data_IF_743262345903
#
_entry.id   IF_743262345903
#
_cell.length_a   1.000
_cell.length_b   1.000
_cell.length_c   1.000
_cell.angle_alpha   90.00
_cell.angle_beta   90.00
_cell.angle_gamma   90.00
#
_symmetry.space_group_name_H-M   'P 1'
#
loop_
_entity.id
_entity.type
_entity.pdbx_description
1 polymer ?
#
# COMPACT_ATOMS: atom_id res chain seq x y z
N UNK A 1 10.86 -0.33 -14.13
CA UNK A 1 11.08 -1.86 -13.33
C UNK A 1 9.61 -2.31 -13.49
N UNK A 2 9.42 -4.03 -13.13
CA UNK A 2 8.52 -4.46 -13.28
C UNK A 2 7.73 -3.79 -12.40
N UNK A 3 6.41 -3.38 -12.35
CA UNK A 3 4.85 -2.73 -11.69
C UNK A 3 5.19 -1.42 -11.28
N UNK A 4 6.55 -1.00 -11.38
CA UNK A 4 6.88 0.43 -10.68
C UNK A 4 7.21 1.40 -11.70
N UNK A 5 6.76 2.76 -12.19
CA UNK A 5 7.15 3.18 -13.42
C UNK A 5 8.17 4.07 -13.48
N UNK A 6 9.07 3.39 -12.96
CA UNK A 6 10.22 4.05 -12.85
C UNK A 6 11.44 4.11 -14.06
N UNK A 7 12.15 4.72 -14.49
CA UNK A 7 12.98 4.68 -15.51
C UNK A 7 14.56 4.23 -14.73
N UNK A 8 15.36 3.56 -15.35
CA UNK A 8 16.88 3.24 -14.94
C UNK A 8 17.83 4.67 -15.09
N UNK A 9 17.54 5.20 -14.30
CA UNK A 9 18.76 6.77 -14.39
C UNK A 9 19.44 7.12 -13.14
N UNK A 10 20.10 7.80 -13.15
CA UNK A 10 20.99 8.59 -11.89
C UNK A 10 21.02 10.30 -12.08
N UNK A 11 20.61 10.50 -10.79
CA UNK A 11 21.36 12.38 -10.83
C UNK A 11 22.30 12.65 -9.99
N UNK A 12 22.62 13.93 -10.03
CA UNK A 12 23.47 14.44 -9.12
C UNK A 12 23.29 16.11 -9.03
N UNK A 13 22.91 15.99 -7.55
CA UNK A 13 21.75 17.40 -7.39
C UNK A 13 22.92 18.57 -6.69
N UNK A 14 23.13 19.58 -7.33
CA UNK A 14 24.46 20.51 -7.10
C UNK A 14 23.38 21.75 -6.21
N UNK A 15 23.94 22.48 -5.13
CA UNK A 15 23.43 23.24 -4.37
C UNK A 15 23.63 24.26 -5.34
N UNK A 16 24.53 24.87 -6.16
CA UNK A 16 24.69 25.85 -7.35
C UNK A 16 24.07 25.90 -8.59
N UNK A 17 24.09 24.86 -9.11
CA UNK A 17 23.08 24.84 -10.41
C UNK A 17 22.08 24.01 -10.36
N UNK A 18 21.94 23.92 -11.80
CA UNK A 18 20.83 22.89 -12.03
C UNK A 18 21.09 21.28 -12.02
N UNK A 19 20.47 20.59 -11.42
CA UNK A 19 20.84 19.02 -11.80
C UNK A 19 21.16 18.14 -12.52
N UNK A 20 21.88 17.48 -12.75
CA UNK A 20 22.55 16.46 -14.09
C UNK A 20 21.72 14.95 -13.54
N UNK A 21 20.91 14.95 -14.94
CA UNK A 21 20.37 13.58 -15.33
C UNK A 21 20.97 12.69 -16.03
N UNK A 22 21.83 11.84 -15.42
CA UNK A 22 22.06 10.56 -16.28
C UNK A 22 21.11 9.57 -16.67
N UNK A 23 20.91 9.53 -18.24
CA UNK A 23 19.88 8.46 -18.45
C UNK A 23 20.54 7.89 -19.87
N UNK A 24 19.65 6.84 -20.08
CA UNK A 24 19.68 6.26 -21.80
C UNK A 24 19.02 7.46 -22.81
N UNK A 25 19.68 7.87 -23.29
CA UNK A 25 19.24 9.15 -24.43
C UNK A 25 17.94 8.18 -25.55
N UNK A 26 17.89 6.86 -25.18
CA UNK A 26 17.04 6.21 -26.13
C UNK A 26 15.34 6.24 -25.58
N UNK A 27 15.95 6.18 -24.31
CA UNK A 27 14.06 6.58 -23.21
C UNK A 27 13.98 8.28 -23.57
N UNK A 28 14.13 9.24 -23.60
CA UNK A 28 14.31 10.62 -23.58
C UNK A 28 13.55 11.14 -24.96
N UNK A 29 12.44 10.67 -25.82
CA UNK A 29 11.62 11.34 -26.59
C UNK A 29 11.67 13.19 -26.68
N UNK A 30 11.67 13.72 -27.59
CA UNK A 30 11.00 14.90 -27.82
C UNK A 30 10.02 15.48 -27.03
N UNK A 31 9.13 14.79 -26.40
CA UNK A 31 8.23 15.75 -25.20
C UNK A 31 9.21 15.45 -24.25
N UNK A 32 9.65 14.32 -23.68
CA UNK A 32 10.28 14.59 -22.18
C UNK A 32 11.41 15.46 -22.02
N UNK A 33 12.41 15.65 -23.07
CA UNK A 33 13.41 16.55 -23.28
C UNK A 33 12.69 17.77 -23.23
N UNK A 34 11.61 18.52 -23.73
CA UNK A 34 11.36 19.72 -23.94
C UNK A 34 10.66 19.97 -22.49
N UNK A 35 10.00 18.99 -21.72
CA UNK A 35 9.72 19.15 -20.45
C UNK A 35 11.01 19.26 -19.52
N UNK A 36 11.77 18.61 -19.56
CA UNK A 36 12.76 18.09 -18.42
C UNK A 36 14.07 19.80 -18.51
N UNK A 37 13.83 20.31 -20.14
CA UNK A 37 15.29 20.82 -20.58
C UNK A 37 15.19 22.29 -19.31
N UNK A 38 13.83 22.45 -18.93
CA UNK A 38 13.89 23.84 -17.51
C UNK A 38 14.48 23.24 -16.16
N UNK A 39 14.59 22.00 -16.03
CA UNK A 39 14.87 21.78 -14.23
C UNK A 39 15.88 21.14 -14.74
N UNK A 40 16.39 19.93 -15.42
CA UNK A 40 17.41 19.54 -15.36
C UNK A 40 18.37 19.43 -16.77
N UNK A 41 19.91 19.18 -16.43
CA UNK A 41 20.44 18.76 -17.48
C UNK A 41 20.57 17.47 -18.09
N UNK A 42 20.55 17.15 -19.47
CA UNK A 42 20.40 15.78 -19.34
C UNK A 42 21.86 15.59 -19.65
N UNK A 43 22.36 13.97 -19.28
CA UNK A 43 23.63 13.73 -19.85
C UNK A 43 23.46 11.71 -20.25
N UNK A 44 24.39 11.45 -21.04
CA UNK A 44 24.16 10.04 -21.73
C UNK A 44 24.71 9.31 -20.08
N UNK A 45 23.98 8.15 -19.95
CA UNK A 45 24.18 7.46 -18.34
C UNK A 45 25.80 6.77 -18.38
N UNK A 46 26.77 6.73 -19.39
CA UNK A 46 27.86 7.28 -19.83
C UNK A 46 28.86 8.13 -19.08
N UNK A 47 28.18 9.11 -18.97
CA UNK A 47 28.75 10.51 -18.34
C UNK A 47 29.14 10.45 -16.65
N UNK A 48 28.12 9.95 -16.26
CA UNK A 48 28.17 9.13 -14.69
C UNK A 48 29.79 9.05 -14.07
N UNK A 49 30.65 8.22 -14.36
CA UNK A 49 31.42 7.66 -13.94
C UNK A 49 32.73 9.38 -14.14
N UNK A 50 33.05 10.17 -14.94
CA UNK A 50 33.16 11.02 -15.33
C UNK A 50 32.80 12.17 -14.73
N UNK A 51 31.62 12.62 -14.42
CA UNK A 51 31.21 13.23 -13.92
C UNK A 51 31.56 13.47 -11.66
N UNK A 52 31.33 11.75 -11.37
CA UNK A 52 31.80 11.84 -10.43
C UNK A 52 33.27 11.99 -10.09
N UNK A 53 34.33 11.79 -11.05
CA UNK A 53 35.36 12.17 -10.77
C UNK A 53 35.96 13.83 -10.49
N UNK A 54 35.07 14.02 -11.55
CA UNK A 54 35.51 15.55 -11.77
C UNK A 54 34.89 16.24 -9.92
N UNK A 55 33.65 15.88 -9.44
CA UNK A 55 33.44 15.87 -8.40
C UNK A 55 34.57 15.94 -7.08
N UNK A 56 35.03 14.77 -7.26
CA UNK A 56 36.49 14.23 -6.56
C UNK A 56 37.60 15.17 -7.01
N UNK A 57 37.67 15.64 -7.91
CA UNK A 57 39.25 16.97 -8.62
C UNK A 57 38.86 17.71 -7.90
N UNK A 58 37.52 18.47 -7.97
CA UNK A 58 37.10 19.83 -7.29
C UNK A 58 37.19 19.77 -5.71
N UNK A 59 37.30 18.30 -4.75
CA UNK A 59 37.48 18.40 -3.57
C UNK A 59 36.07 18.38 -3.25
N UNK A 60 35.06 17.94 -3.91
CA UNK A 60 33.29 18.77 -3.64
C UNK A 60 32.96 17.48 -2.47
N UNK A 61 31.86 18.25 -1.48
CA UNK A 61 31.22 17.55 -0.02
C UNK A 61 30.26 16.98 -1.27
N UNK A 62 30.09 15.72 -0.79
CA UNK A 62 28.87 14.73 -1.64
C UNK A 62 28.42 14.40 -0.50
N UNK A 63 27.08 14.60 -0.30
CA UNK A 63 26.05 13.80 0.63
C UNK A 63 25.85 12.08 -0.11
N UNK A 64 25.86 11.51 0.34
CA UNK A 64 25.65 9.60 -0.03
C UNK A 64 24.92 9.34 0.71
N UNK A 65 23.78 8.55 0.75
CA UNK A 65 22.93 7.93 1.85
C UNK A 65 23.74 6.38 2.22
N UNK A 66 24.22 6.40 3.30
CA UNK A 66 24.80 4.54 3.37
C UNK A 66 24.03 3.84 3.52
N UNK A 67 22.80 3.77 3.82
CA UNK A 67 21.72 2.74 3.93
C UNK A 67 21.19 2.49 2.12
N UNK A 68 21.13 3.28 1.19
CA UNK A 68 20.79 2.88 -0.04
C UNK A 68 21.28 3.42 -1.26
N UNK A 69 22.54 4.04 -1.33
CA UNK A 69 23.26 4.19 -2.09
C UNK A 69 23.92 2.77 -2.39
N UNK A 70 24.16 2.66 -3.91
CA UNK A 70 25.27 1.35 -3.99
C UNK A 70 26.45 1.96 -3.90
N UNK A 71 27.27 0.50 -3.54
CA UNK A 71 29.24 0.59 -2.75
C UNK A 71 29.86 1.82 -4.04
N UNK A 72 29.30 0.79 -5.27
CA UNK A 72 29.82 1.88 -6.81
C UNK A 72 30.05 3.52 -6.33
N UNK A 73 28.87 4.20 -6.23
CA UNK A 73 29.04 5.56 -5.72
C UNK A 73 30.01 6.39 -5.03
N UNK A 74 30.54 5.21 -3.58
CA UNK A 74 31.22 5.24 -2.47
C UNK A 74 33.13 5.46 -2.98
N UNK A 75 32.63 4.26 -3.72
CA UNK A 75 33.88 3.94 -4.73
C UNK A 75 34.64 4.70 -5.68
N UNK A 76 34.11 5.24 -6.18
CA UNK A 76 34.36 6.24 -7.46
C UNK A 76 34.28 7.68 -6.95
N UNK A 77 33.82 8.00 -5.81
CA UNK A 77 33.85 9.52 -5.25
C UNK A 77 35.27 9.69 -3.91
N UNK A 78 35.71 8.33 -3.07
CA UNK A 78 36.64 8.06 -2.66
C UNK A 78 37.89 8.50 -3.58
N UNK A 79 37.88 6.93 -4.77
CA UNK A 79 39.24 7.31 -5.61
C UNK A 79 39.35 8.19 -6.13
N UNK A 80 38.51 9.57 -6.59
CA UNK A 80 38.43 10.72 -7.13
C UNK A 80 39.10 11.73 -6.11
N UNK A 81 38.88 11.51 -4.73
CA UNK A 81 39.45 12.44 -3.70
C UNK A 81 38.38 13.28 -3.52
N UNK A 82 36.83 13.39 -3.97
CA UNK A 82 35.68 13.77 -3.09
C UNK A 82 36.01 13.43 -1.00
N UNK A 83 35.26 14.64 -0.80
CA UNK A 83 34.80 14.00 0.72
C UNK A 83 33.26 13.61 0.86
N UNK A 84 33.12 12.75 1.09
CA UNK A 84 31.80 11.93 1.40
C UNK A 84 31.20 11.92 2.53
N UNK A 85 30.07 12.99 2.71
CA UNK A 85 29.24 13.29 4.09
C UNK A 85 28.20 12.11 4.05
N UNK A 86 27.93 11.09 4.90
CA UNK A 86 27.49 9.55 5.33
C UNK A 86 25.69 10.38 5.96
N UNK A 87 24.69 10.94 5.00
CA UNK A 87 23.31 11.48 5.46
C UNK A 87 22.30 10.72 4.53
N UNK A 88 21.09 10.63 5.02
CA UNK A 88 19.96 10.16 4.22
C UNK A 88 19.46 10.94 2.72
N UNK A 89 19.06 10.13 1.85
CA UNK A 89 18.83 10.89 0.10
C UNK A 89 17.60 11.84 0.82
N UNK A 90 17.80 13.36 0.36
CA UNK A 90 17.30 14.42 0.27
C UNK A 90 16.16 14.41 -0.05
N UNK A 91 15.90 13.29 -0.91
CA UNK A 91 14.27 13.11 -1.82
C UNK A 91 13.37 12.45 -0.73
N UNK A 92 14.11 11.76 0.08
CA UNK A 92 13.23 10.71 1.12
C UNK A 92 11.92 11.46 1.43
N UNK A 93 12.02 12.24 2.59
CA UNK A 93 11.08 13.17 2.74
C UNK A 93 10.28 13.79 2.11
N UNK A 94 10.76 14.76 1.11
CA UNK A 94 9.44 15.21 0.23
C UNK A 94 8.29 14.65 -0.30
N UNK A 95 9.15 13.57 -1.04
CA UNK A 95 8.07 12.14 -1.50
C UNK A 95 7.38 11.55 -0.72
N UNK A 96 7.70 11.32 0.43
CA UNK A 96 7.06 10.80 1.41
C UNK A 96 5.79 11.34 1.65
N UNK A 97 5.55 12.81 1.72
CA UNK A 97 4.73 14.03 2.26
C UNK A 97 4.38 14.16 1.11
N UNK A 98 3.03 13.65 0.79
CA UNK A 98 1.88 14.01 -0.01
C UNK A 98 1.33 15.19 -0.14
N UNK A 99 1.57 15.79 -1.00
CA UNK A 99 0.60 17.35 -1.44
C UNK A 99 -1.01 17.27 -1.39
N UNK A 100 -1.32 18.55 -1.26
CA UNK A 100 -3.01 18.30 -1.72
C UNK A 100 -3.41 17.83 -3.06
N UNK A 101 -2.88 18.00 -4.16
CA UNK A 101 -2.95 17.74 -5.51
C UNK A 101 -2.57 15.76 -5.39
N UNK A 102 -1.55 15.55 -4.82
CA UNK A 102 -1.22 13.91 -4.71
C UNK A 102 -2.31 13.56 -3.66
N UNK A 103 -2.84 13.84 -2.78
CA UNK A 103 -3.59 13.06 -1.86
C UNK A 103 -5.20 13.03 -2.71
N UNK A 104 -5.46 14.25 -3.51
CA UNK A 104 -6.67 14.21 -4.30
C UNK A 104 -6.63 12.96 -5.35
N UNK A 105 -5.00 12.89 -5.88
CA UNK A 105 -4.95 11.91 -6.75
C UNK A 105 -5.27 10.44 -6.53
N UNK A 106 -4.35 10.31 -4.90
CA UNK A 106 -4.77 8.96 -4.37
C UNK A 106 -6.34 8.91 -4.01
N UNK A 107 -7.26 9.75 -3.77
CA UNK A 107 -8.63 9.73 -3.14
C UNK A 107 -9.09 8.90 -4.44
N UNK A 108 -8.51 9.84 -5.76
CA UNK A 108 -9.79 9.34 -6.79
C UNK A 108 -9.46 7.92 -7.52
N UNK A 109 -7.69 7.82 -7.25
CA UNK A 109 -7.32 6.06 -7.76
C UNK A 109 -8.01 5.02 -6.92
N UNK A 110 -8.07 5.11 -5.42
CA UNK A 110 -8.96 4.82 -4.27
C UNK A 110 -10.62 4.54 -5.09
N UNK A 111 -11.20 5.34 -4.94
CA UNK A 111 -12.72 5.67 -4.99
C UNK A 111 -12.72 4.51 -6.77
N UNK A 112 -11.81 4.90 -7.88
CA UNK A 112 -12.03 4.10 -9.11
C UNK A 112 -11.71 2.54 -8.22
N UNK A 113 -10.33 2.14 -7.97
CA UNK A 113 -10.30 1.00 -7.74
C UNK A 113 -11.37 -0.13 -6.72
N UNK A 114 -11.90 1.48 -5.69
CA UNK A 114 -12.95 0.55 -5.65
C UNK A 114 -14.03 -0.25 -6.05
N UNK A 115 -14.39 0.46 -7.20
CA UNK A 115 -15.62 0.54 -8.04
C UNK A 115 -15.18 -0.66 -8.19
N UNK A 116 -13.99 -1.59 -8.91
CA UNK A 116 -13.11 -2.59 -9.61
C UNK A 116 -13.19 -3.77 -8.39
N UNK A 117 -12.92 -3.20 -7.28
CA UNK A 117 -12.78 -4.31 -6.01
C UNK A 117 -13.97 -4.84 -6.01
N UNK A 118 -15.43 -3.86 -5.83
CA UNK A 118 -16.47 -4.07 -5.43
C UNK A 118 -16.89 -5.13 -6.42
N UNK A 119 -17.04 -4.74 -7.49
CA UNK A 119 -17.43 -5.52 -8.99
C UNK A 119 -17.01 -6.78 -9.08
N UNK A 120 -15.55 -6.93 -8.54
CA UNK A 120 -15.14 -7.90 -8.43
C UNK A 120 -15.18 -9.44 -7.13
N UNK A 121 -15.71 -8.66 -6.00
CA UNK A 121 -16.72 -9.28 -4.83
C UNK A 121 -17.68 -9.25 -4.62
N UNK A 122 -18.72 -8.62 -5.74
CA UNK A 122 -20.02 -9.04 -5.92
C UNK A 122 -19.61 -10.31 -6.90
N UNK A 123 -19.13 -10.24 -7.96
CA UNK A 123 -18.74 -11.62 -9.03
C UNK A 123 -18.44 -12.69 -8.01
N UNK A 124 -17.81 -12.71 -7.54
CA UNK A 124 -17.02 -13.47 -6.74
C UNK A 124 -17.84 -14.68 -6.02
N UNK A 125 -18.52 -13.88 -5.13
CA UNK A 125 -19.74 -13.95 -4.41
C UNK A 125 -20.90 -15.14 -5.09
N UNK A 126 -21.72 -14.08 -6.66
CA UNK A 126 -21.83 -14.80 -7.31
C UNK A 126 -22.06 -15.98 -7.56
N UNK A 127 -20.54 -16.28 -7.46
CA UNK A 127 -19.71 -17.62 -8.33
C UNK A 127 -19.43 -18.91 -6.81
N UNK A 128 -19.98 -18.51 -6.13
CA UNK A 128 -20.15 -19.40 -5.05
C UNK A 128 -21.51 -20.22 -4.69
N UNK A 129 -21.78 -21.45 -4.45
CA UNK A 129 -20.81 -22.75 -3.83
C UNK A 129 -20.38 -23.23 -5.01
N UNK A 130 -20.25 -22.70 -6.73
CA UNK A 130 -19.83 -23.35 -7.81
C UNK A 130 -18.86 -23.86 -8.01
N UNK A 131 -17.75 -23.63 -6.86
CA UNK A 131 -16.56 -24.27 -7.29
C UNK A 131 -15.90 -24.58 -8.50
N UNK A 132 -16.17 -23.50 -9.83
CA UNK A 132 -15.31 -23.30 -10.86
C UNK A 132 -14.20 -22.37 -10.75
N UNK A 133 -14.16 -21.57 -10.14
CA UNK A 133 -13.22 -20.83 -9.78
C UNK A 133 -11.77 -21.13 -8.93
N UNK A 134 -10.84 -20.88 -9.56
CA UNK A 134 -9.89 -20.89 -8.99
C UNK A 134 -8.68 -19.81 -8.80
N UNK A 135 -7.57 -19.57 -8.15
CA UNK A 135 -6.84 -18.57 -7.51
C UNK A 135 -6.72 -17.86 -9.08
N UNK A 136 -5.58 -18.47 -10.14
CA UNK A 136 -5.52 -17.88 -11.16
C UNK A 136 -6.70 -16.59 -11.91
N UNK A 137 -7.46 -17.82 -11.71
CA UNK A 137 -9.50 -16.93 -12.76
C UNK A 137 -9.97 -16.07 -12.00
N UNK A 138 -9.56 -16.18 -10.27
CA UNK A 138 -9.60 -14.91 -9.37
C UNK A 138 -8.97 -13.88 -9.51
N UNK A 139 -8.05 -13.77 -9.88
CA UNK A 139 -6.97 -12.59 -10.20
C UNK A 139 -7.01 -12.17 -11.73
N UNK A 140 -6.83 -12.97 -12.37
CA UNK A 140 -7.26 -12.47 -13.84
C UNK A 140 -8.60 -11.85 -14.21
N UNK A 141 -9.62 -11.98 -13.23
CA UNK A 141 -11.07 -11.65 -13.06
C UNK A 141 -11.09 -10.11 -12.10
N UNK A 142 -10.22 -9.94 -11.61
CA UNK A 142 -10.18 -8.55 -10.58
C UNK A 142 -9.23 -7.55 -11.48
N UNK A 143 -8.31 -7.99 -12.01
CA UNK A 143 -7.66 -7.04 -13.07
C UNK A 143 -8.52 -6.95 -14.21
N UNK A 144 -9.23 -7.77 -14.56
CA UNK A 144 -9.84 -7.32 -15.62
C UNK A 144 -10.88 -5.96 -15.55
N UNK A 145 -11.55 -5.95 -14.33
CA UNK A 145 -12.09 -5.22 -13.59
C UNK A 145 -11.73 -4.07 -13.34
N UNK A 146 -10.53 -4.03 -13.01
CA UNK A 146 -9.54 -2.71 -13.50
C UNK A 146 -8.90 -1.89 -14.63
N UNK A 147 -8.86 -3.09 -15.66
CA UNK A 147 -9.20 -2.63 -17.24
C UNK A 147 -9.88 -1.97 -17.37
N UNK A 148 -11.39 -2.60 -17.56
CA UNK A 148 -12.26 -1.90 -17.50
C UNK A 148 -12.75 -0.55 -17.00
N UNK A 149 -11.63 -0.21 -15.88
CA UNK A 149 -12.03 1.37 -15.45
C UNK A 149 -11.32 2.31 -16.73
N UNK A 150 -10.69 2.04 -18.17
CA UNK A 150 -10.20 2.18 -19.36
C UNK A 150 -8.53 3.89 -18.67
N UNK A 151 -8.06 3.06 -16.88
CA UNK A 151 -7.22 4.22 -16.79
C UNK A 151 -6.21 3.77 -16.35
N UNK A 152 -6.09 1.65 -16.01
CA UNK A 152 -5.46 1.02 -15.52
C UNK A 152 -3.58 1.67 -16.42
N UNK A 153 -3.05 1.60 -15.72
CA UNK A 153 -1.32 1.89 -16.68
C UNK A 153 -1.03 0.20 -16.15
N UNK A 154 -0.88 0.27 -15.02
CA UNK A 154 -0.02 -1.65 -14.68
C UNK A 154 -0.75 -1.85 -13.15
N UNK A 155 -1.10 -3.20 -12.51
CA UNK A 155 -0.53 -3.58 -11.52
C UNK A 155 0.04 -3.18 -10.85
N UNK A 156 0.15 -3.13 -9.67
CA UNK A 156 1.34 -2.15 -8.37
C UNK A 156 2.21 -3.38 -8.04
N UNK A 157 1.89 -4.63 -8.03
CA UNK A 157 2.62 -5.57 -8.10
C UNK A 157 1.74 -6.62 -8.78
N UNK A 158 2.12 -8.34 -8.39
CA UNK A 158 2.12 -9.25 -8.79
C UNK A 158 0.67 -9.68 -7.60
N UNK A 159 -0.77 -9.90 -8.17
CA UNK A 159 -1.55 -10.40 -7.67
C UNK A 159 -1.37 -11.94 -6.50
N UNK A 160 -1.19 -11.91 -5.49
CA UNK A 160 -1.66 -12.43 -4.31
C UNK A 160 -2.78 -13.20 -4.14
N UNK A 161 -2.63 -13.97 -4.62
CA UNK A 161 -4.51 -15.20 -4.74
C UNK A 161 -4.23 -16.51 -4.15
N UNK A 162 -4.70 -16.18 -2.68
CA UNK A 162 -4.46 -17.39 -2.33
C UNK A 162 -5.75 -18.41 -1.40
N UNK A 163 -6.13 -19.50 -2.32
CA UNK A 163 -7.09 -20.12 -1.13
C UNK A 163 -6.84 -21.30 -0.30
N UNK A 164 -7.67 -21.33 1.38
CA UNK A 164 -7.05 -22.54 2.10
C UNK A 164 -6.14 -22.14 2.47
N UNK A 165 -4.99 -23.42 2.37
CA UNK A 165 -3.95 -23.08 3.02
C UNK A 165 -2.64 -22.16 2.46
N UNK A 166 -3.12 -22.03 0.96
CA UNK A 166 -1.97 -20.79 0.14
C UNK A 166 -2.67 -19.51 0.55
N UNK A 167 -3.06 -18.89 1.21
CA UNK A 167 -3.61 -17.84 1.53
C UNK A 167 -2.50 -17.61 2.96
N UNK A 168 -2.21 -19.21 3.72
CA UNK A 168 -1.25 -18.74 4.60
C UNK A 168 0.17 -18.54 4.54
N UNK A 169 0.29 -18.33 2.80
CA UNK A 169 2.11 -18.04 2.79
C UNK A 169 1.88 -16.68 2.70
N UNK A 170 2.31 -15.69 3.01
CA UNK A 170 2.39 -14.44 3.14
C UNK A 170 2.91 -13.69 1.78
N UNK A 171 3.61 -13.97 1.36
CA UNK A 171 4.77 -13.89 -0.23
C UNK A 171 4.15 -14.83 -1.15
N UNK A 172 2.81 -15.18 -1.23
CA UNK A 172 2.15 -16.69 -2.29
C UNK A 172 2.57 -15.74 -3.83
N UNK A 173 3.14 -16.81 -4.26
CA UNK A 173 2.87 -16.71 -5.69
C UNK A 173 2.20 -17.59 -6.51
N UNK A 174 0.91 -17.47 -6.98
CA UNK A 174 0.40 -18.84 -7.50
C UNK A 174 1.23 -19.52 -9.48
N UNK A 175 1.11 -20.38 -9.36
CA UNK A 175 1.53 -20.91 -10.12
C UNK A 175 0.62 -22.19 -11.09
N UNK A 176 0.75 -22.22 -12.06
CA UNK A 176 0.14 -23.64 -12.83
C UNK A 176 0.16 -24.42 -12.30
N UNK A 177 1.22 -24.83 -11.57
CA UNK A 177 1.08 -26.02 -10.25
C UNK A 177 0.61 -26.31 -9.10
N UNK A 178 0.71 -24.84 -8.66
CA UNK A 178 0.25 -24.63 -7.29
C UNK A 178 -1.26 -24.03 -7.10
N UNK A 179 -1.73 -23.58 -8.81
CA UNK A 179 -3.77 -23.37 -8.69
C UNK A 179 -4.19 -24.04 -7.74
N UNK A 180 -4.86 -23.36 -6.52
CA UNK A 180 -6.31 -24.07 -6.20
C UNK A 180 -7.44 -23.66 -6.57
N UNK A 181 -8.58 -24.57 -6.69
CA UNK A 181 -9.95 -24.12 -6.23
C UNK A 181 -10.47 -23.67 -5.42
N UNK A 182 -11.56 -22.61 -5.16
CA UNK A 182 -11.89 -21.71 -4.30
C UNK A 182 -12.91 -22.68 -3.85
N UNK A 183 -12.94 -23.54 -2.49
CA UNK A 183 -13.56 -24.38 -2.16
C UNK A 183 -14.76 -23.88 -0.69
N UNK A 184 -15.94 -24.63 -1.41
CA UNK A 184 -16.76 -24.27 0.19
C UNK A 184 -16.22 -24.48 1.78
N UNK A 185 -16.24 -23.47 2.52
CA UNK A 185 -15.87 -23.46 3.78
C UNK A 185 -13.81 -23.48 3.65
N UNK A 186 -13.86 -22.99 2.82
CA UNK A 186 -12.16 -22.31 2.90
C UNK A 186 -12.63 -20.50 2.96
N UNK A 187 -11.28 -20.07 3.11
CA UNK A 187 -10.75 -18.68 3.20
C UNK A 187 -10.16 -18.49 1.64
N UNK A 188 -10.59 -17.06 1.16
CA UNK A 188 -9.66 -17.09 -0.10
C UNK A 188 -8.91 -15.84 0.31
N UNK A 189 -7.99 -15.56 0.45
CA UNK A 189 -6.91 -13.77 0.33
C UNK A 189 -6.65 -13.42 -0.85
N UNK A 190 -7.24 -12.52 -0.94
CA UNK A 190 -6.47 -11.69 -2.42
C UNK A 190 -6.14 -9.94 -1.77
N UNK A 191 -4.83 -10.26 -2.34
CA UNK A 191 -3.99 -8.60 -2.21
C UNK A 191 -3.69 -8.46 -3.77
N UNK A 192 -3.69 -7.60 -3.76
CA UNK A 192 -3.71 -6.57 -5.01
C UNK A 192 -3.87 -5.24 -4.85
N UNK A 193 -3.10 -4.20 -6.11
CA UNK A 193 -2.76 -3.36 -6.37
C UNK A 193 -3.06 -2.52 -7.78
N UNK A 194 -2.99 -1.60 -8.10
CA UNK A 194 -3.04 -0.86 -9.65
C UNK A 194 -2.22 0.45 -9.14
N UNK A 195 -1.28 0.79 -10.41
CA UNK A 195 -0.54 1.59 -10.99
C UNK A 195 -2.14 2.51 -11.66
N UNK A 196 -2.27 4.10 -11.33
CA UNK A 196 -2.92 4.86 -12.00
C UNK A 196 -1.93 6.36 -12.48
N UNK A 197 -2.42 7.09 -13.06
CA UNK A 197 -1.50 8.24 -13.09
C UNK A 197 -1.78 9.48 -12.14
N UNK A 198 -2.55 9.31 -11.78
CA UNK A 198 -3.01 10.13 -10.62
C UNK A 198 -2.84 9.25 -8.96
N UNK A 199 -2.40 8.30 -9.02
CA UNK A 199 -2.11 7.19 -7.94
C UNK A 199 -2.10 6.00 -8.17
N UNK A 200 -1.07 4.94 -6.37
CA UNK A 200 -0.76 3.92 -5.85
C UNK A 200 -1.88 3.10 -5.62
N UNK A 201 -2.50 1.89 -5.67
CA UNK A 201 -3.39 1.44 -4.65
C UNK A 201 -2.38 -0.07 -3.89
N UNK A 202 -2.67 -0.33 -3.10
CA UNK A 202 -2.43 -1.66 -2.78
C UNK A 202 -3.84 -1.79 -1.49
N UNK A 203 -3.93 -2.73 -1.33
CA UNK A 203 -5.90 -3.74 -1.07
C UNK A 203 -5.63 -5.50 -0.94
N UNK A 204 -5.84 -5.65 0.24
CA UNK A 204 -6.02 -7.32 0.92
C UNK A 204 -7.35 -7.36 1.46
N UNK A 205 -8.26 -8.28 1.06
CA UNK A 205 -9.53 -8.33 1.70
C UNK A 205 -9.53 -10.38 1.29
N UNK A 206 -9.46 -10.39 2.66
CA UNK A 206 -10.39 -11.98 2.99
C UNK A 206 -11.78 -12.28 2.79
N UNK A 207 -11.90 -13.48 2.16
CA UNK A 207 -13.40 -13.37 1.51
C UNK A 207 -13.72 -15.00 2.01
N UNK A 208 -14.82 -15.17 2.56
CA UNK A 208 -15.72 -16.26 2.99
C UNK A 208 -15.65 -17.39 1.86
N UNK A 209 -15.57 -18.27 1.28
CA UNK A 209 -15.55 -18.89 0.53
C UNK A 209 -16.89 -20.40 1.09
N UNK A 210 -18.26 -19.73 0.85
CA UNK A 210 -18.99 -20.43 1.96
C UNK A 210 -19.19 -20.27 3.35
N UNK A 211 -19.94 -20.91 4.01
CA UNK A 211 -19.50 -20.89 5.75
C UNK A 211 -18.55 -21.11 6.41
N UNK A 212 -17.93 -19.71 7.10
CA UNK A 212 -16.91 -20.06 7.79
C UNK A 212 -17.03 -20.86 8.89
N UNK A 213 -15.68 -21.32 9.41
CA UNK A 213 -15.70 -21.61 10.60
C UNK A 213 -15.97 -20.67 12.11
N UNK A 214 -16.33 -21.23 12.99
CA UNK A 214 -15.51 -20.37 14.38
C UNK A 214 -14.19 -20.34 14.66
N UNK A 215 -13.23 -20.90 14.38
CA UNK A 215 -12.03 -20.68 13.88
C UNK A 215 -11.79 -19.48 13.21
N UNK A 216 -11.85 -19.44 11.63
CA UNK A 216 -11.55 -18.68 11.41
C UNK A 216 -12.26 -16.92 11.24
N UNK A 217 -13.66 -17.10 11.86
CA UNK A 217 -14.43 -15.85 12.84
C UNK A 217 -13.60 -14.79 13.65
N UNK A 218 -13.07 -16.08 14.48
CA UNK A 218 -12.27 -15.28 16.03
C UNK A 218 -10.91 -14.95 15.17
N UNK A 219 -10.23 -15.29 14.02
CA UNK A 219 -8.98 -15.07 14.03
C UNK A 219 -9.11 -13.62 13.07
N UNK A 220 -10.27 -13.61 12.11
CA UNK A 220 -10.49 -12.37 11.38
C UNK A 220 -10.89 -11.46 12.06
N UNK A 221 -11.37 -11.98 13.14
CA UNK A 221 -12.00 -10.22 14.50
C UNK A 221 -11.03 -9.68 15.16
N UNK A 222 -10.08 -10.37 15.13
CA UNK A 222 -9.11 -9.87 15.80
C UNK A 222 -8.12 -9.32 14.96
N UNK A 223 -8.12 -9.83 13.75
CA UNK A 223 -7.24 -9.19 12.76
C UNK A 223 -7.88 -7.93 12.34
N UNK A 224 -9.67 -7.72 12.25
CA UNK A 224 -10.04 -6.54 12.42
C UNK A 224 -9.69 -5.43 13.35
N UNK A 225 -10.00 -6.15 14.68
CA UNK A 225 -9.61 -5.00 15.70
C UNK A 225 -8.39 -4.61 15.80
N UNK A 226 -7.49 -5.06 15.24
CA UNK A 226 -6.12 -4.76 14.89
C UNK A 226 -5.91 -3.76 13.60
N UNK A 227 -6.60 -3.76 12.66
CA UNK A 227 -7.11 -2.64 11.74
C UNK A 227 -7.64 -1.59 11.81
N UNK A 228 -8.88 -1.65 12.63
CA UNK A 228 -9.71 -0.62 13.36
C UNK A 228 -8.51 0.43 14.31
N UNK A 229 -7.89 0.35 15.42
CA UNK A 229 -7.35 0.07 16.69
C UNK A 229 -5.97 1.12 15.89
N UNK A 230 -5.83 0.80 14.75
CA UNK A 230 -4.42 2.07 13.75
C UNK A 230 -5.70 2.54 12.64
N UNK A 231 -6.39 2.38 12.46
CA UNK A 231 -7.17 3.50 11.68
C UNK A 231 -8.25 4.51 12.49
N UNK A 232 -8.47 4.33 13.45
CA UNK A 232 -9.10 4.73 14.62
C UNK A 232 -8.02 5.92 15.72
N UNK A 233 -6.93 5.24 15.18
CA UNK A 233 -5.80 5.71 16.14
C UNK A 233 -5.76 7.53 16.11
N UNK A 234 -5.44 7.97 17.26
CA UNK A 234 -5.35 9.77 17.58
C UNK A 234 -4.04 9.99 18.18
N UNK A 235 -2.96 10.37 17.72
CA UNK A 235 -1.47 10.29 18.23
C UNK A 235 -0.70 11.77 18.11
N UNK A 236 0.04 11.84 19.04
CA UNK A 236 0.45 13.37 19.24
C UNK A 236 1.73 13.77 17.72
N UNK A 237 1.95 14.79 17.59
CA UNK A 237 3.11 15.08 17.09
C UNK A 237 4.51 14.29 17.44
N UNK A 238 5.01 13.91 16.46
CA UNK A 238 6.95 12.82 16.81
C UNK A 238 6.33 11.06 17.22
N UNK A 239 5.46 10.81 17.04
CA UNK A 239 5.08 9.87 17.11
C UNK A 239 5.08 8.86 16.02
N UNK A 240 5.87 7.87 16.02
CA UNK A 240 6.94 7.16 15.09
C UNK A 240 5.67 5.66 14.64
N UNK A 241 5.94 5.16 13.41
CA UNK A 241 5.09 3.84 13.05
C UNK A 241 5.29 2.88 14.06
N UNK A 242 6.59 2.52 14.71
CA UNK A 242 6.96 1.52 15.65
C UNK A 242 6.49 1.68 17.08
N UNK A 243 5.55 2.83 17.18
CA UNK A 243 4.58 3.24 18.90
C UNK A 243 3.50 3.05 18.04
N UNK A 244 3.08 2.41 17.10
CA UNK A 244 1.68 2.48 16.34
C UNK A 244 1.55 1.10 16.20
N UNK A 245 2.68 0.11 15.85
CA UNK A 245 2.56 -0.97 15.56
C UNK A 245 2.00 -2.01 16.30
N UNK A 246 2.05 -2.20 17.85
CA UNK A 246 1.84 -2.77 18.60
C UNK A 246 0.19 -3.19 18.51
N UNK A 247 -0.74 -1.37 18.19
CA UNK A 247 -2.34 -1.52 18.47
C UNK A 247 -2.67 -2.31 17.58
N UNK A 248 -2.02 -2.64 16.24
CA UNK A 248 -2.91 -4.17 15.57
C UNK A 248 -2.58 -5.06 15.93
N UNK A 249 -1.41 -5.49 16.65
CA UNK A 249 -1.44 -6.38 17.20
C UNK A 249 -1.27 -7.10 18.49
N UNK A 250 -2.18 -6.16 19.46
CA UNK A 250 -2.27 -6.37 20.66
C UNK A 250 -3.99 -7.59 20.75
N UNK A 251 -4.94 -7.33 19.56
CA UNK A 251 -5.85 -8.28 19.35
C UNK A 251 -5.19 -9.79 19.56
N UNK A 252 -4.73 -10.07 18.61
CA UNK A 252 -3.70 -11.47 18.47
C UNK A 252 -3.20 -11.65 19.82
N UNK A 253 -1.92 -10.57 20.35
CA UNK A 253 -1.22 -11.27 21.29
C UNK A 253 -2.15 -11.36 22.27
N UNK A 254 -3.39 -10.73 22.71
CA UNK A 254 -4.52 -11.16 23.75
C UNK A 254 -4.85 -13.06 23.67
N UNK A 255 -4.57 -13.17 22.66
CA UNK A 255 -4.80 -14.99 21.86
C UNK A 255 -3.95 -15.94 21.85
N UNK A 256 -2.53 -15.40 22.27
CA UNK A 256 -1.10 -16.20 21.71
C UNK A 256 -0.67 -15.95 20.25
N UNK A 257 -1.07 -14.73 19.51
CA UNK A 257 -0.89 -15.32 18.12
C UNK A 257 0.18 -13.63 17.68
N UNK A 258 0.82 -13.77 16.58
CA UNK A 258 1.09 -13.17 16.22
C UNK A 258 1.18 -12.66 14.37
N UNK A 259 1.88 -12.05 13.68
CA UNK A 259 2.43 -12.31 12.36
C UNK A 259 3.32 -11.47 11.73
N UNK A 260 4.11 -12.30 11.14
CA UNK A 260 5.66 -12.07 10.94
C UNK A 260 6.04 -11.17 10.04
N UNK A 261 5.56 -10.07 9.45
CA UNK A 261 5.29 -8.79 8.92
C UNK A 261 5.19 -7.32 9.97
N UNK A 262 5.37 -6.45 8.63
CA UNK A 262 5.13 -4.93 9.28
C UNK A 262 3.48 -5.14 9.45
N UNK A 263 3.32 -3.93 10.22
CA UNK A 263 1.42 -3.60 10.12
C UNK A 263 1.40 -2.78 8.53
N UNK A 264 2.18 -1.76 8.16
CA UNK A 264 2.38 -1.30 6.98
C UNK A 264 3.61 -0.29 6.33
N UNK A 265 3.71 -0.19 5.47
CA UNK A 265 4.33 0.61 4.56
C UNK A 265 4.03 2.09 4.19
N UNK A 266 4.99 2.89 3.99
CA UNK A 266 4.64 3.87 2.78
C UNK A 266 4.46 3.49 1.50
N UNK A 267 3.54 4.27 0.84
CA UNK A 267 2.91 4.39 -0.75
C UNK A 267 3.11 5.67 -1.35
N UNK A 268 3.83 5.39 -2.66
CA UNK A 268 4.31 6.27 -3.30
C UNK A 268 3.12 7.20 -4.24
N UNK A 269 3.13 7.92 -5.46
CA UNK A 269 2.07 8.56 -5.43
C UNK A 269 2.79 8.02 -7.24
N UNK A 270 1.76 7.21 -7.80
CA UNK A 270 2.44 7.02 -9.30
C UNK A 270 3.44 6.42 -8.96
N UNK A 271 3.96 5.59 -8.07
CA UNK A 271 5.49 4.85 -7.97
C UNK A 271 5.33 4.04 -6.97
N UNK A 272 6.59 3.32 -6.73
CA UNK A 272 6.90 2.09 -5.73
C UNK A 272 5.36 2.29 -4.66
N UNK A 273 5.26 0.93 -4.89
CA UNK A 273 3.61 0.68 -3.79
C UNK A 273 4.07 0.25 -2.54
N UNK A 274 5.77 -0.43 -2.18
CA UNK A 274 6.26 -0.25 -1.28
C UNK A 274 7.72 0.99 -0.91
N UNK A 275 6.92 2.17 -0.33
CA UNK A 275 7.83 3.36 -0.35
C UNK A 275 8.26 3.63 1.29
N UNK A 276 9.40 4.35 0.96
CA UNK A 276 10.22 4.73 2.73
C UNK A 276 10.17 6.22 2.49
N UNK A 277 10.01 7.11 3.46
CA UNK A 277 11.22 6.35 4.81
C UNK A 277 10.19 5.71 5.93
N UNK A 278 9.10 6.22 5.86
CA UNK A 278 7.72 5.83 7.07
C UNK A 278 7.28 4.64 6.91
N UNK A 279 6.90 3.74 7.85
CA UNK A 279 6.43 2.57 7.61
C UNK A 279 5.78 2.61 9.45
N UNK A 280 4.77 1.77 9.56
CA UNK A 280 3.91 0.95 10.77
C UNK A 280 4.73 -0.39 10.94
N UNK A 281 5.71 -0.33 11.84
CA UNK A 281 6.25 -1.34 12.08
C UNK A 281 6.82 -2.05 12.94
N UNK A 282 7.92 -2.48 13.59
CA UNK A 282 8.86 -2.59 14.89
C UNK A 282 10.12 -1.94 14.67
N UNK A 283 10.29 -1.73 13.03
CA UNK A 283 11.41 -0.93 12.31
C UNK A 283 11.06 0.55 12.32
N UNK A 284 9.80 1.15 12.61
CA UNK A 284 9.45 2.15 12.14
C UNK A 284 10.13 3.51 12.67
N UNK A 285 11.36 3.97 12.43
CA UNK A 285 11.78 5.25 13.84
C UNK A 285 11.52 6.24 13.10
N UNK A 286 10.92 6.14 11.79
CA UNK A 286 10.36 7.51 11.00
C UNK A 286 9.14 8.25 11.99
N UNK A 287 9.21 9.79 12.47
CA UNK A 287 7.82 10.36 13.22
C UNK A 287 6.55 10.47 11.46
N UNK A 288 5.79 9.70 11.97
CA UNK A 288 4.94 10.32 11.01
C UNK A 288 4.33 11.41 10.60
N UNK A 289 4.23 11.92 9.82
CA UNK A 289 3.64 13.31 9.64
C UNK A 289 2.61 13.42 8.32
N UNK A 290 2.02 14.56 8.53
CA UNK A 290 0.48 14.59 7.75
C UNK A 290 0.55 14.33 6.06
N UNK A 291 0.03 13.79 5.29
CA UNK A 291 0.43 13.71 3.78
C UNK A 291 1.18 12.76 3.68
N UNK A 292 1.41 12.04 4.60
CA UNK A 292 2.34 10.55 4.19
C UNK A 292 0.99 9.63 4.17
N UNK A 293 1.35 9.24 3.10
CA UNK A 293 0.02 7.43 2.88
C UNK A 293 1.14 6.21 3.07
N UNK A 294 0.46 5.69 3.94
CA UNK A 294 0.51 4.04 4.56
C UNK A 294 -0.16 2.78 4.12
N UNK A 295 0.29 1.78 4.31
CA UNK A 295 -0.76 0.31 4.55
C UNK A 295 -1.64 0.76 6.38
N UNK A 296 -2.36 -0.20 6.02
CA UNK A 296 -2.47 -0.38 7.40
C UNK A 296 -3.31 -2.14 7.11
N UNK A 297 -2.30 -3.12 7.29
CA UNK A 297 -2.20 -4.22 6.76
C UNK A 297 -2.10 -5.53 8.08
N UNK A 298 -2.74 -5.34 9.11
CA UNK A 298 -2.40 -6.50 10.15
C UNK A 298 -2.84 -8.10 9.26
N UNK A 299 -2.59 -8.88 9.64
CA UNK A 299 -2.52 -10.52 9.54
C UNK A 299 -2.44 -11.81 10.36
N UNK A 300 -3.23 -12.83 10.24
CA UNK A 300 -2.96 -13.89 10.57
C UNK A 300 -2.56 -14.68 9.80
N UNK A 301 -1.69 -15.93 10.07
CA UNK A 301 -1.27 -17.03 9.22
C UNK A 301 -1.21 -18.44 9.80
N UNK A 302 -2.03 -19.54 9.57
CA UNK A 302 -1.80 -20.74 10.19
C UNK A 302 -1.71 -21.96 9.31
N UNK A 303 -0.18 -21.82 9.56
CA UNK A 303 0.06 -22.79 8.34
C UNK A 303 -0.55 -23.89 7.99
N UNK A 304 -0.50 -24.27 6.56
CA UNK A 304 -1.33 -25.76 6.33
C UNK A 304 -2.69 -25.31 6.34
N UNK A 305 -3.29 -24.19 7.09
CA UNK A 305 -4.92 -24.26 6.78
C UNK A 305 -5.56 -22.92 5.90
N UNK A 306 -5.37 -21.76 6.44
CA UNK A 306 -5.96 -20.38 5.80
C UNK A 306 -5.11 -19.38 6.30
N UNK A 307 -4.88 -18.01 5.76
CA UNK A 307 -4.81 -16.64 6.20
C UNK A 307 -5.18 -15.93 6.12
N UNK A 308 -5.47 -14.82 7.17
CA UNK A 308 -6.60 -13.53 7.11
C UNK A 308 -5.21 -12.63 6.71
N UNK A 309 -5.86 -11.38 5.82
CA UNK A 309 -5.06 -9.98 6.13
C UNK A 309 -6.18 -8.97 5.63
N UNK A 310 -6.60 -7.81 6.55
CA UNK A 310 -6.95 -6.91 6.14
C UNK A 310 -6.35 -5.56 5.88
N UNK A 311 -6.18 -5.37 4.57
CA UNK A 311 -5.54 -4.00 4.73
C UNK A 311 -6.68 -2.76 3.63
N UNK A 312 -6.52 -1.74 4.19
CA UNK A 312 -6.67 -0.42 3.25
C UNK A 312 -5.29 0.50 3.63
N UNK A 313 -4.84 1.37 2.59
CA UNK A 313 -3.99 2.90 3.19
C UNK A 313 -4.74 3.90 3.33
N UNK A 314 -3.90 4.19 4.30
CA UNK A 314 -4.53 5.47 5.43
C UNK A 314 -3.50 6.88 4.99
N UNK A 315 -3.69 7.79 4.88
CA UNK A 315 -3.25 8.76 4.93
C UNK A 315 -3.34 9.71 6.37
N UNK A 316 -2.18 10.01 6.82
CA UNK A 316 -1.64 11.00 8.26
C UNK A 316 -2.21 12.32 8.12
N UNK A 317 -3.51 12.67 9.03
CA UNK A 317 -4.75 13.93 9.36
C UNK A 317 -3.48 14.65 9.54
N UNK A 318 -3.86 16.19 9.14
CA UNK A 318 -3.24 17.13 9.77
C UNK A 318 -3.36 17.00 11.59
N UNK A 319 -3.05 17.74 12.48
CA UNK A 319 -3.21 17.93 14.02
C UNK A 319 -4.41 18.54 14.18
N UNK A 320 -5.16 17.68 14.91
CA UNK A 320 -6.84 18.49 15.50
C UNK A 320 -6.93 18.24 17.15
N UNK A 321 -7.71 19.65 17.48
CA UNK A 321 -7.91 19.72 18.67
C UNK A 321 -9.16 18.43 18.86
N UNK A 322 -9.06 17.98 20.13
CA UNK A 322 -9.75 16.52 20.61
C UNK A 322 -10.95 17.48 21.67
N UNK A 323 -11.91 17.42 21.83
CA UNK A 323 -12.95 17.67 22.70
C UNK A 323 -12.91 16.99 23.92
N UNK A 324 -12.26 18.08 24.82
CA UNK A 324 -11.86 17.88 26.39
C UNK A 324 -10.20 17.09 26.51
N UNK A 325 -9.31 17.74 25.42
CA UNK A 325 -8.49 17.14 25.22
C UNK A 325 -7.34 18.41 25.47
N UNK A 326 -6.20 18.17 25.96
CA UNK A 326 -5.00 19.28 26.03
C UNK A 326 -4.06 19.70 24.82
N UNK A 327 -4.30 18.85 24.03
CA UNK A 327 -3.14 18.41 23.11
C UNK A 327 -3.98 18.31 21.45
N UNK A 328 -3.51 18.84 20.60
CA UNK A 328 -3.86 18.47 18.98
C UNK A 328 -3.19 16.98 19.10
N UNK A 329 -4.27 16.46 18.29
CA UNK A 329 -3.87 15.05 17.80
C UNK A 329 -3.78 15.14 16.04
N UNK A 330 -3.14 14.44 15.70
CA UNK A 330 -2.65 13.54 14.25
C UNK A 330 -3.95 12.67 14.71
N UNK A 331 -4.49 12.12 13.02
CA UNK A 331 -5.01 10.74 13.05
C UNK A 331 -5.01 10.11 11.60
N UNK A 332 -5.63 9.34 10.78
CA UNK A 332 -5.50 8.70 9.89
C UNK A 332 -7.04 9.06 8.95
N UNK A 333 -7.20 9.59 7.90
CA UNK A 333 -8.38 9.12 6.51
C UNK A 333 -7.87 7.87 5.83
N UNK A 334 -8.86 7.00 5.99
CA UNK A 334 -8.98 5.72 4.93
C UNK A 334 -8.89 5.74 3.89
N UNK A 335 -8.22 5.89 2.55
CA UNK A 335 -8.51 5.82 1.45
C UNK A 335 -9.14 4.90 0.74
N UNK A 336 -8.74 3.41 1.10
CA UNK A 336 -9.41 2.47 0.25
C UNK A 336 -10.83 2.25 0.73
N UNK A 337 -11.67 1.88 -0.29
CA UNK A 337 -12.85 2.02 -0.12
C UNK A 337 -13.62 0.63 -0.79
N UNK A 338 -13.75 -0.63 0.27
CA UNK A 338 -14.05 -1.99 -0.40
C UNK A 338 -14.55 -2.85 0.77
N UNK A 339 -15.72 -2.88 0.86
CA UNK A 339 -16.17 -3.95 2.09
C UNK A 339 -15.41 -5.19 2.40
N UNK A 340 -15.67 -5.54 4.01
CA UNK A 340 -15.13 -6.03 4.76
C UNK A 340 -16.02 -7.11 4.76
N UNK A 341 -15.75 -8.21 4.70
CA UNK A 341 -16.57 -9.65 4.50
C UNK A 341 -17.65 -10.05 6.00
N UNK A 342 -18.70 -9.32 5.95
CA UNK A 342 -19.12 -9.46 7.17
C UNK A 342 -19.10 -11.08 7.76
N UNK A 343 -19.35 -12.21 6.97
CA UNK A 343 -19.67 -13.20 7.44
C UNK A 343 -18.37 -13.65 8.31
N UNK A 344 -17.43 -13.18 8.25
CA UNK A 344 -16.20 -13.40 8.88
C UNK A 344 -16.11 -12.53 9.79
N UNK A 345 -17.24 -11.90 10.48
CA UNK A 345 -17.29 -10.77 12.19
C UNK A 345 -18.23 -11.69 13.22
N UNK A 346 -17.11 -12.02 14.10
CA UNK A 346 -17.70 -12.47 15.49
C UNK A 346 -18.26 -11.02 16.42
N UNK A 347 -19.22 -10.50 16.01
CA UNK A 347 -19.94 -9.76 16.51
C UNK A 347 -20.03 -9.51 18.02
N UNK A 348 -19.90 -10.76 18.40
CA UNK A 348 -19.83 -10.92 20.38
C UNK A 348 -18.33 -10.20 20.87
N UNK A 349 -17.23 -10.23 19.94
CA UNK A 349 -15.93 -9.98 19.83
C UNK A 349 -15.51 -8.58 19.71
N UNK A 350 -16.18 -7.86 18.98
CA UNK A 350 -16.04 -6.27 18.92
C UNK A 350 -17.00 -5.65 20.00
N UNK A 351 -16.08 -4.59 20.41
CA UNK A 351 -16.67 -3.59 21.18
C UNK A 351 -17.64 -2.45 20.46
N UNK A 352 -18.88 -1.46 21.14
CA UNK A 352 -19.27 -0.95 20.72
C UNK A 352 -19.12 -0.11 19.58
N UNK A 353 -17.56 0.55 19.93
CA UNK A 353 -16.55 1.84 19.26
C UNK A 353 -16.12 0.59 17.69
N UNK A 354 -16.01 -0.29 18.12
CA UNK A 354 -15.36 -0.84 16.96
C UNK A 354 -16.40 -1.13 15.81
N UNK A 355 -18.07 -1.25 16.37
CA UNK A 355 -19.39 -2.11 15.59
C UNK A 355 -18.88 -0.53 14.99
N UNK A 356 -19.33 0.72 15.39
CA UNK A 356 -19.73 2.06 15.17
C UNK A 356 -18.67 2.03 13.79
N UNK A 357 -16.98 1.99 14.15
CA UNK A 357 -16.73 2.33 12.67
C UNK A 357 -16.78 1.03 11.73
N UNK A 358 -16.77 0.45 11.87
CA UNK A 358 -17.38 -1.13 10.76
C UNK A 358 -17.90 -0.12 10.27
N UNK A 359 -19.55 0.06 10.77
CA UNK A 359 -20.60 0.63 9.98
C UNK A 359 -20.50 1.58 9.34
N UNK A 360 -20.03 2.62 10.22
CA UNK A 360 -19.58 3.95 9.22
C UNK A 360 -18.33 3.70 8.30
N UNK A 361 -17.71 3.20 8.27
CA UNK A 361 -16.68 2.49 7.34
C UNK A 361 -17.60 2.03 6.50
N UNK A 362 -18.49 0.71 6.29
CA UNK A 362 -19.28 0.68 5.38
C UNK A 362 -20.24 1.32 4.63
N UNK A 363 -21.10 2.19 5.47
CA UNK A 363 -21.55 3.26 5.18
C UNK A 363 -20.83 4.33 3.99
N UNK A 364 -19.86 5.04 4.40
CA UNK A 364 -18.98 5.40 3.21
C UNK A 364 -19.02 4.57 2.38
N UNK A 365 -18.19 3.40 2.33
CA UNK A 365 -18.18 2.58 0.96
C UNK A 365 -19.27 2.63 0.48
N UNK A 366 -20.85 2.53 0.39
CA UNK A 366 -21.59 2.36 -0.21
C UNK A 366 -21.87 3.97 -0.81
N UNK A 367 -21.71 5.01 0.06
CA UNK A 367 -22.33 6.20 0.17
C UNK A 367 -21.08 6.30 -1.43
N UNK A 368 -19.60 6.34 -0.97
CA UNK A 368 -19.08 6.93 -2.81
C UNK A 368 -18.79 5.38 -3.97
N UNK A 369 -19.10 4.29 -3.39
CA UNK A 369 -19.15 3.25 -4.69
C UNK A 369 -20.51 3.08 -5.47
N UNK A 370 -21.72 2.86 -4.97
CA UNK A 370 -23.10 2.70 -4.88
C UNK A 370 -23.53 3.42 -6.06
N UNK A 371 -22.94 4.77 -6.96
CA UNK A 371 -23.15 5.79 -7.91
C UNK A 371 -22.68 4.89 -8.73
N UNK A 372 -21.60 4.58 -8.94
CA UNK A 372 -21.02 4.05 -9.87
C UNK A 372 -21.05 2.34 -10.68
N UNK A 373 -21.65 1.73 -9.45
CA UNK A 373 -22.33 0.30 -10.14
C UNK A 373 -23.96 0.08 -10.68
N UNK A 374 -24.26 -0.65 -11.07
CA UNK A 374 -25.46 -1.08 -11.41
C UNK A 374 -26.26 -2.22 -11.26
N UNK A 375 -26.98 -2.71 -11.55
CA UNK A 375 -27.78 -3.64 -11.47
C UNK A 375 -27.49 -4.85 -9.94
N UNK A 376 -27.05 -6.07 -10.08
CA UNK A 376 -26.94 -6.53 -9.18
C UNK A 376 -25.41 -6.29 -8.35
N UNK A 377 -24.54 -6.17 -8.96
CA UNK A 377 -23.30 -5.06 -8.25
C UNK A 377 -23.54 -4.21 -6.86
N UNK A 378 -24.35 -3.40 -7.36
CA UNK A 378 -25.55 -2.39 -6.69
C UNK A 378 -25.62 -2.76 -5.38
N UNK A 379 -26.88 -4.14 -5.83
CA UNK A 379 -27.64 -4.53 -4.72
C UNK A 379 -27.00 -5.34 -3.84
N UNK A 380 -25.66 -5.95 -4.72
CA UNK A 380 -25.28 -6.75 -3.84
C UNK A 380 -24.12 -6.07 -2.52
N UNK A 381 -23.74 -4.62 -3.35
CA UNK A 381 -22.80 -3.62 -2.07
C UNK A 381 -23.68 -3.26 -1.03
N UNK A 382 -25.02 -3.03 -1.63
CA UNK A 382 -25.65 -2.37 -0.10
C UNK A 382 -26.09 -3.45 0.69
N UNK A 383 -26.20 -5.44 0.46
CA UNK A 383 -25.99 -6.05 1.36
C UNK A 383 -24.70 -6.23 2.03
N UNK A 384 -23.66 -6.33 1.64
CA UNK A 384 -22.43 -6.37 2.02
C UNK A 384 -21.51 -5.68 3.21
N UNK A 385 -22.68 -4.19 3.15
CA UNK A 385 -22.55 -3.03 3.41
C UNK A 385 -23.25 -3.03 4.73
N UNK A 386 -24.06 -3.59 5.38
CA UNK A 386 -25.16 -3.67 6.16
C UNK A 386 -24.79 -3.18 7.53
N UNK A 387 -25.50 -2.83 8.35
CA UNK A 387 -25.02 -2.25 10.09
C UNK A 387 -25.35 -3.40 10.55
N UNK A 388 -24.54 -3.78 11.44
CA UNK A 388 -24.42 -5.01 12.25
C UNK A 388 -24.43 -5.05 13.91
#
# INVERSE_FOLDING_TARGET
MPHTPLPLCFAILYASKKPQLFIDPRKVGANVRGHLAKTVTIADKSALAGALKDLGKAKARVRLDPETAPAWFSDQLNSSGAEILSAADLCLRPKAIKNSVEIAGARSAHERDGVAVCRFLAWLDAQTPAGSVDEISAAERLEQFRVETGKLKEISFDTISGAGPNGAIVHYRVTRSTNRKLKSGTLYLVDSGAQYLDGTTDITRTIAIGPPTKEMRDRFTRVLKGHIAIASARFPKGTRGQDLDPLARLPLWNAGLDFDHGTGHGVGSYLSVHEGPQRISRLGSVPLEPGMILSNEPGYYKEGKYGIRIECLIVVDEPAAIKGGEREMMGFETLTLAPMDLRLVDRNQLTKQETNWLNLYHANVRKTIAPHLIGQDKVWLKQATSAI
#
